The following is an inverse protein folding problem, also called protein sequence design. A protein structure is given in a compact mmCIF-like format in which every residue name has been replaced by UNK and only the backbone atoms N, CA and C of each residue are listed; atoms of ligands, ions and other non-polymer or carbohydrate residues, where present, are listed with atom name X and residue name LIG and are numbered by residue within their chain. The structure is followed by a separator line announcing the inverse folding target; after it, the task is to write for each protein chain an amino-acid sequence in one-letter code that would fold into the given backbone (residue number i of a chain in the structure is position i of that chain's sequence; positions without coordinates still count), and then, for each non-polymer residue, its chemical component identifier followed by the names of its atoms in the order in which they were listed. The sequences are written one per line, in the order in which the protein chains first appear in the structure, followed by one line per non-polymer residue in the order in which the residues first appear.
data_IF_527748989411
#
_entry.id   IF_527748989411
#
_cell.length_a   1.000
_cell.length_b   1.000
_cell.length_c   1.000
_cell.angle_alpha   90.00
_cell.angle_beta   90.00
_cell.angle_gamma   90.00
#
_symmetry.space_group_name_H-M   'P 1'
#
loop_
_entity.id
_entity.type
_entity.pdbx_description
1 polymer ?
#
# COMPACT_ATOMS: atom_id res chain seq x y z
N UNK A 1 53.29 -24.01 37.78
CA UNK A 1 53.58 -24.45 36.38
C UNK A 1 51.66 -24.86 35.72
N UNK A 2 51.70 -23.15 35.32
CA UNK A 2 49.61 -23.26 34.61
C UNK A 2 50.19 -22.89 33.58
N UNK A 3 50.25 -24.07 32.79
CA UNK A 3 50.53 -23.91 31.26
C UNK A 3 49.56 -25.15 30.46
N UNK A 4 48.51 -24.99 30.74
CA UNK A 4 47.12 -26.11 29.88
C UNK A 4 46.32 -25.24 29.74
N UNK A 5 45.71 -24.21 29.33
CA UNK A 5 44.40 -23.94 29.19
C UNK A 5 43.93 -22.70 28.03
N UNK A 6 44.85 -22.55 27.31
CA UNK A 6 44.81 -21.86 26.23
C UNK A 6 44.69 -22.26 25.04
N UNK A 7 44.12 -23.11 24.79
CA UNK A 7 43.97 -23.58 23.25
C UNK A 7 42.63 -23.82 22.67
N UNK A 8 42.00 -23.66 23.40
CA UNK A 8 40.44 -24.15 23.00
C UNK A 8 39.56 -23.18 22.42
N UNK A 9 39.78 -22.01 23.56
CA UNK A 9 38.96 -20.62 23.58
C UNK A 9 39.52 -20.00 21.53
N UNK A 10 40.19 -20.37 20.81
CA UNK A 10 40.87 -19.52 19.81
C UNK A 10 40.26 -19.96 18.29
N UNK A 11 39.38 -21.48 18.78
CA UNK A 11 38.65 -22.40 17.47
C UNK A 11 37.80 -21.86 17.08
N UNK A 12 37.03 -20.76 17.91
CA UNK A 12 35.47 -20.49 18.06
C UNK A 12 35.07 -19.03 16.86
N UNK A 13 36.81 -18.26 17.11
CA UNK A 13 36.35 -16.62 16.40
C UNK A 13 36.29 -16.49 14.79
N UNK A 14 36.33 -18.07 13.90
CA UNK A 14 36.94 -17.85 12.65
C UNK A 14 34.91 -18.20 11.81
N UNK A 15 34.38 -17.93 12.33
CA UNK A 15 33.10 -18.16 11.59
C UNK A 15 31.96 -16.78 11.45
N UNK A 16 32.69 -15.80 10.71
CA UNK A 16 31.99 -14.52 10.34
C UNK A 16 30.96 -15.18 9.32
N UNK A 17 29.55 -14.74 10.60
CA UNK A 17 28.45 -15.08 10.28
C UNK A 17 28.20 -13.89 9.71
N UNK A 18 28.14 -13.80 8.06
CA UNK A 18 27.07 -12.89 7.56
C UNK A 18 25.60 -13.04 7.79
N UNK A 19 25.39 -11.67 7.98
CA UNK A 19 23.79 -11.57 9.09
C UNK A 19 23.84 -10.60 7.49
N UNK A 20 23.18 -11.40 6.12
CA UNK A 20 22.65 -10.44 4.98
C UNK A 20 21.28 -9.85 5.52
N UNK A 21 20.96 -9.33 5.62
CA UNK A 21 19.14 -8.81 5.88
C UNK A 21 18.54 -9.32 4.99
N UNK A 22 17.37 -10.22 5.06
CA UNK A 22 16.80 -10.42 4.16
C UNK A 22 15.96 -8.88 3.02
N UNK A 23 16.40 -9.20 1.40
CA UNK A 23 16.01 -8.09 1.06
C UNK A 23 14.25 -8.11 1.31
N UNK A 24 14.09 -6.67 1.34
CA UNK A 24 12.53 -5.91 2.34
C UNK A 24 11.78 -6.36 0.94
N UNK A 25 10.76 -6.56 0.77
CA UNK A 25 9.86 -6.96 0.13
C UNK A 25 9.45 -5.66 -0.50
N UNK A 26 9.68 -5.90 -2.34
CA UNK A 26 9.67 -5.05 -2.89
C UNK A 26 8.35 -4.80 -3.83
N UNK A 27 7.43 -3.98 -3.67
CA UNK A 27 6.30 -3.58 -4.78
C UNK A 27 6.37 -3.63 -5.81
N UNK A 28 5.77 -4.77 -6.41
CA UNK A 28 6.15 -4.78 -8.20
C UNK A 28 5.35 -3.71 -8.78
N UNK A 29 5.19 -3.39 -10.18
CA UNK A 29 4.77 -2.23 -10.50
C UNK A 29 3.64 -3.01 -10.79
N UNK A 30 2.67 -4.18 -11.22
CA UNK A 30 1.64 -4.73 -10.88
C UNK A 30 0.96 -4.80 -9.64
N UNK A 31 1.64 -4.62 -8.54
CA UNK A 31 1.17 -4.49 -7.10
C UNK A 31 0.79 -2.42 -7.16
N UNK A 32 1.41 -1.76 -7.21
CA UNK A 32 1.49 -0.85 -7.40
C UNK A 32 -0.05 -0.24 -8.43
N UNK A 33 -0.10 -0.81 -9.39
CA UNK A 33 -1.09 -0.57 -10.73
C UNK A 33 -2.58 -1.01 -9.48
N UNK A 34 -2.61 -3.09 -9.17
CA UNK A 34 -3.42 -3.69 -8.53
C UNK A 34 -4.12 -2.20 -7.04
N UNK A 35 -3.25 -1.40 -6.41
CA UNK A 35 -3.64 -0.76 -5.20
C UNK A 35 -4.48 0.50 -5.89
N UNK A 36 -4.02 1.17 -6.81
CA UNK A 36 -4.57 2.41 -7.57
C UNK A 36 -5.37 2.20 -7.73
N UNK A 37 -6.09 1.44 -8.68
CA UNK A 37 -7.13 0.79 -9.11
C UNK A 37 -8.03 0.65 -8.10
N UNK A 38 -7.91 -0.51 -6.98
CA UNK A 38 -8.80 -0.77 -5.83
C UNK A 38 -9.06 0.07 -5.51
N UNK A 39 -8.06 1.39 -5.23
CA UNK A 39 -8.31 2.21 -4.47
C UNK A 39 -9.25 3.62 -4.78
N UNK A 40 -8.84 3.30 -6.48
CA UNK A 40 -10.24 4.53 -6.86
C UNK A 40 -11.16 3.99 -7.09
N UNK A 41 -11.67 2.52 -7.35
CA UNK A 41 -12.41 1.94 -7.43
C UNK A 41 -13.13 2.10 -5.87
N UNK A 42 -12.34 1.84 -4.86
CA UNK A 42 -13.13 2.03 -3.22
C UNK A 42 -13.97 3.30 -3.14
N UNK A 43 -13.29 4.62 -3.86
CA UNK A 43 -13.62 5.83 -3.92
C UNK A 43 -14.81 6.01 -4.16
N UNK A 44 -14.80 5.59 -5.43
CA UNK A 44 -16.21 5.45 -6.40
C UNK A 44 -17.41 4.98 -5.55
N UNK A 45 -17.42 3.52 -4.97
CA UNK A 45 -17.91 3.00 -4.44
C UNK A 45 -18.33 4.04 -3.28
N UNK A 46 -17.82 3.98 -2.51
CA UNK A 46 -18.12 5.66 -1.28
C UNK A 46 -19.20 6.29 -2.19
N UNK A 47 -18.68 7.13 -3.13
CA UNK A 47 -19.35 8.27 -3.64
C UNK A 47 -20.91 7.83 -4.07
N UNK A 48 -20.81 6.57 -4.62
CA UNK A 48 -21.96 6.72 -4.64
C UNK A 48 -22.82 5.93 -3.99
N UNK A 49 -22.40 5.51 -2.38
CA UNK A 49 -23.33 5.32 -1.74
C UNK A 49 -23.54 6.80 -0.74
N UNK A 50 -22.74 7.57 -0.79
CA UNK A 50 -23.00 9.00 -0.07
C UNK A 50 -23.85 10.04 -0.59
N UNK A 51 -23.54 9.99 -2.19
CA UNK A 51 -24.73 10.65 -2.86
C UNK A 51 -26.06 10.10 -2.24
N UNK A 52 -26.82 8.86 -2.13
CA UNK A 52 -27.97 7.98 -1.88
C UNK A 52 -28.09 8.68 -0.61
N UNK A 53 -27.27 8.94 0.59
CA UNK A 53 -27.58 9.42 1.69
C UNK A 53 -27.68 10.63 2.14
N UNK A 54 -27.13 11.60 1.21
CA UNK A 54 -27.81 12.74 0.72
C UNK A 54 -29.42 12.82 0.15
N UNK A 55 -29.97 12.26 -0.45
CA UNK A 55 -31.31 12.41 -0.29
C UNK A 55 -31.95 11.81 0.64
N UNK A 56 -31.59 11.33 1.60
CA UNK A 56 -32.43 10.68 3.04
C UNK A 56 -32.91 12.36 3.97
N UNK A 57 -33.57 12.54 4.56
CA UNK A 57 -33.97 13.23 5.66
C UNK A 57 -32.82 12.77 7.00
N UNK A 58 -32.22 14.10 6.94
CA UNK A 58 -31.39 13.96 8.19
C UNK A 58 -31.27 15.52 8.96
N UNK A 59 -32.85 16.24 9.08
CA UNK A 59 -32.75 16.94 9.52
C UNK A 59 -32.95 16.65 11.39
N UNK A 60 -32.94 15.44 12.22
CA UNK A 60 -32.73 15.10 12.90
C UNK A 60 -31.38 15.13 13.62
N UNK A 61 -30.41 14.84 12.67
CA UNK A 61 -28.99 14.95 13.54
C UNK A 61 -28.00 15.71 12.07
N UNK A 62 -28.01 16.95 12.41
CA UNK A 62 -27.18 17.80 11.40
C UNK A 62 -25.94 17.54 11.13
N UNK A 63 -25.32 17.32 12.44
CA UNK A 63 -24.12 16.94 12.32
C UNK A 63 -23.41 15.76 11.61
N UNK A 64 -24.37 14.94 11.48
CA UNK A 64 -23.76 13.77 10.64
C UNK A 64 -24.22 14.19 9.22
N UNK A 65 -24.73 15.23 8.53
CA UNK A 65 -25.18 15.68 7.27
C UNK A 65 -23.76 16.82 7.32
N UNK A 66 -23.23 17.26 7.76
CA UNK A 66 -22.09 17.96 7.97
C UNK A 66 -20.53 17.28 8.22
N UNK A 67 -20.30 15.98 8.69
CA UNK A 67 -19.66 14.98 8.29
C UNK A 67 -19.75 14.67 7.07
N UNK A 68 -20.47 13.55 6.48
CA UNK A 68 -20.69 13.16 5.65
C UNK A 68 -20.02 14.20 4.36
N UNK A 69 -20.74 15.44 4.08
CA UNK A 69 -20.50 16.38 3.52
C UNK A 69 -18.81 16.10 3.04
N UNK A 70 -18.09 16.43 4.71
CA UNK A 70 -16.73 16.27 4.71
C UNK A 70 -15.98 15.10 4.02
N UNK A 71 -16.32 13.85 4.34
CA UNK A 71 -15.96 12.68 3.65
C UNK A 71 -16.18 12.71 1.92
N UNK A 72 -17.15 12.98 1.74
CA UNK A 72 -17.25 12.98 0.49
C UNK A 72 -16.09 14.08 -0.23
N UNK A 73 -15.98 15.48 0.08
CA UNK A 73 -14.81 16.29 -0.37
C UNK A 73 -13.70 15.82 -0.58
N UNK A 74 -13.32 14.71 0.66
CA UNK A 74 -11.58 14.15 1.32
C UNK A 74 -11.77 12.88 -0.27
N UNK A 75 -12.94 12.39 0.23
CA UNK A 75 -13.15 11.03 -0.93
C UNK A 75 -12.65 11.27 -2.60
N UNK A 76 -13.34 12.38 -3.32
CA UNK A 76 -13.73 13.35 -4.16
C UNK A 76 -11.85 13.17 -4.75
N UNK A 77 -11.02 14.33 -3.58
CA UNK A 77 -9.52 14.18 -3.52
C UNK A 77 -9.18 12.88 -3.73
N UNK A 78 -9.43 12.08 -3.07
CA UNK A 78 -8.53 10.76 -2.88
C UNK A 78 -8.44 9.73 -4.63
N UNK A 79 -10.33 9.93 -4.68
CA UNK A 79 -10.15 9.43 -5.76
C UNK A 79 -9.42 10.10 -6.74
N UNK A 80 -9.24 11.21 -7.66
CA UNK A 80 -8.64 12.36 -8.51
C UNK A 80 -7.42 11.66 -8.56
N UNK A 81 -6.79 11.85 -6.83
CA UNK A 81 -5.39 11.61 -6.66
C UNK A 81 -4.86 10.07 -7.29
N UNK A 82 -6.13 8.90 -6.60
CA UNK A 82 -5.54 7.54 -7.30
C UNK A 82 -5.63 7.72 -8.77
N UNK A 83 -6.55 8.35 -9.39
CA UNK A 83 -6.70 8.40 -10.99
C UNK A 83 -5.58 9.06 -11.68
N UNK A 84 -5.15 9.94 -10.92
CA UNK A 84 -3.65 10.92 -11.47
C UNK A 84 -2.40 9.45 -11.35
N UNK A 85 -2.53 8.94 -10.19
CA UNK A 85 -1.03 8.08 -9.89
C UNK A 85 -1.00 7.21 -11.09
N UNK A 86 -2.41 6.46 -11.21
CA UNK A 86 -2.40 5.60 -12.22
C UNK A 86 -2.58 5.61 -13.44
N UNK A 87 -2.18 6.69 -14.27
CA UNK A 87 -2.40 7.56 -15.41
C UNK A 87 -0.82 7.53 -15.43
N UNK A 88 -0.22 8.97 -14.39
CA UNK A 88 1.48 8.83 -14.10
C UNK A 88 2.14 7.41 -14.34
N UNK A 89 1.66 6.20 -13.40
CA UNK A 89 2.45 5.21 -13.45
C UNK A 89 2.19 3.96 -14.90
N UNK A 90 1.33 4.89 -15.37
CA UNK A 90 1.30 4.24 -16.86
C UNK A 90 0.77 2.52 -16.59
N UNK A 91 0.23 2.47 -15.71
CA UNK A 91 -0.64 1.31 -15.59
C UNK A 91 -1.89 0.98 -16.61
N UNK A 92 -2.28 1.80 -17.53
CA UNK A 92 -2.79 1.52 -18.76
C UNK A 92 -2.28 0.66 -19.70
N UNK A 93 -0.78 0.45 -19.76
CA UNK A 93 0.03 0.39 -21.13
C UNK A 93 0.01 -1.08 -21.45
N UNK A 94 -0.94 -1.90 -22.31
CA UNK A 94 -0.91 -2.93 -23.57
C UNK A 94 -0.79 -4.37 -22.94
N UNK A 95 -0.31 -4.21 -21.62
CA UNK A 95 0.08 -5.62 -21.33
C UNK A 95 -1.50 -5.69 -20.14
N UNK A 96 -1.70 -6.98 -20.23
CA UNK A 96 -2.79 -6.97 -18.90
C UNK A 96 -2.20 -7.39 -17.66
N UNK A 97 -1.53 -5.85 -16.86
CA UNK A 97 -0.84 -5.84 -15.31
C UNK A 97 -1.79 -6.94 -14.37
N UNK A 98 -3.23 -6.67 -14.33
CA UNK A 98 -4.53 -6.87 -13.89
C UNK A 98 -3.62 -8.57 -13.84
N UNK A 99 -3.63 -9.22 -14.85
CA UNK A 99 -3.23 -10.97 -15.12
C UNK A 99 -1.93 -11.08 -14.40
N UNK A 100 -1.04 -10.42 -14.55
CA UNK A 100 0.41 -10.32 -14.57
C UNK A 100 0.94 -9.81 -13.04
N UNK A 101 1.07 -10.87 -12.08
CA UNK A 101 1.80 -10.62 -11.59
C UNK A 101 3.35 -10.55 -11.93
N UNK A 102 3.76 -9.49 -12.54
CA UNK A 102 5.40 -9.24 -12.72
C UNK A 102 6.28 -8.94 -11.88
N UNK A 103 7.47 -9.70 -11.45
CA UNK A 103 7.73 -9.73 -10.25
C UNK A 103 9.01 -8.17 -10.51
N UNK A 104 8.68 -7.72 -11.57
CA UNK A 104 9.82 -6.54 -11.48
C UNK A 104 9.78 -5.51 -10.84
N UNK A 105 10.39 -5.09 -9.79
CA UNK A 105 10.36 -4.40 -8.68
C UNK A 105 10.63 -2.86 -9.57
N UNK A 106 9.80 -1.94 -8.73
CA UNK A 106 10.16 -0.34 -9.09
C UNK A 106 10.77 0.64 -8.76
#
# INVERSE_FOLDING_TARGET
MIKKLIVIATFLITHSVYVFAEPEPMMTKGDLCAYLSLSARQQTGFLSWATKQLDKDWSSDPLYLEALEIEIEIAEKKQTHYQSLFEFSKCHSDARWNERLIPDPI
#
